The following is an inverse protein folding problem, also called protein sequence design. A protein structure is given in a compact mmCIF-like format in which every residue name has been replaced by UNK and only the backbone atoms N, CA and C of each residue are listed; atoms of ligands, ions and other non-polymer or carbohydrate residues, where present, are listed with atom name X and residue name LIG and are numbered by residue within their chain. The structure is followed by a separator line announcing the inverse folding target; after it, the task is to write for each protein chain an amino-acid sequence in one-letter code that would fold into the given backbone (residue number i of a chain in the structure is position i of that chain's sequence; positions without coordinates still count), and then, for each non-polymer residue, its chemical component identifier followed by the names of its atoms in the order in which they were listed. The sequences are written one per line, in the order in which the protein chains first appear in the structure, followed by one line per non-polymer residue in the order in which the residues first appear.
data_IF_081433391749
#
_entry.id   IF_081433391749
#
_cell.length_a   1.000
_cell.length_b   1.000
_cell.length_c   1.000
_cell.angle_alpha   90.00
_cell.angle_beta   90.00
_cell.angle_gamma   90.00
#
_symmetry.space_group_name_H-M   'P 1'
#
loop_
_entity.id
_entity.type
_entity.pdbx_description
1 polymer ?
#
# COMPACT_ATOMS: atom_id res chain seq x y z
N UNK A 1 -13.86 -32.21 -43.05
CA UNK A 1 -12.86 -32.12 -41.55
C UNK A 1 -12.42 -31.03 -41.26
N UNK A 2 -11.80 -30.17 -42.38
CA UNK A 2 -11.08 -28.70 -41.85
C UNK A 2 -11.98 -27.83 -40.74
N UNK A 3 -12.95 -28.06 -40.43
CA UNK A 3 -13.65 -27.01 -39.90
C UNK A 3 -13.73 -27.50 -38.09
N UNK A 4 -13.57 -28.54 -37.98
CA UNK A 4 -13.76 -29.67 -36.60
C UNK A 4 -12.49 -29.02 -36.04
N UNK A 5 -11.35 -29.25 -36.94
CA UNK A 5 -10.27 -28.74 -35.81
C UNK A 5 -9.68 -27.07 -35.96
N UNK A 6 -10.34 -26.18 -36.70
CA UNK A 6 -10.57 -24.95 -36.40
C UNK A 6 -11.30 -24.59 -35.08
N UNK A 7 -12.51 -25.52 -34.74
CA UNK A 7 -12.86 -25.23 -33.77
C UNK A 7 -12.48 -25.69 -32.23
N UNK A 8 -11.65 -26.77 -32.47
CA UNK A 8 -10.70 -26.84 -31.71
C UNK A 8 -9.42 -26.33 -31.61
N UNK A 9 -9.00 -25.39 -32.51
CA UNK A 9 -7.76 -24.50 -32.07
C UNK A 9 -8.25 -23.46 -31.53
N UNK A 10 -9.29 -22.84 -32.28
CA UNK A 10 -10.05 -21.62 -31.38
C UNK A 10 -10.51 -22.03 -29.51
N UNK A 11 -10.78 -23.21 -29.58
CA UNK A 11 -10.55 -23.90 -27.58
C UNK A 11 -9.55 -23.68 -27.02
N UNK A 12 -8.91 -24.37 -27.44
CA UNK A 12 -7.17 -24.11 -27.31
C UNK A 12 -6.93 -22.75 -26.86
N UNK A 13 -6.99 -21.90 -27.77
CA UNK A 13 -6.27 -20.50 -27.82
C UNK A 13 -7.07 -19.56 -26.86
N UNK A 14 -8.58 -19.99 -26.73
CA UNK A 14 -9.52 -19.50 -25.51
C UNK A 14 -9.03 -19.73 -23.95
N UNK A 15 -9.03 -21.32 -24.25
CA UNK A 15 -8.51 -21.66 -22.57
C UNK A 15 -6.92 -21.05 -22.28
N UNK A 16 -5.79 -21.32 -23.74
CA UNK A 16 -4.78 -20.81 -23.06
C UNK A 16 -4.89 -19.28 -22.45
N UNK A 17 -5.62 -18.39 -23.21
CA UNK A 17 -5.30 -16.93 -22.55
C UNK A 17 -6.11 -16.81 -21.40
N UNK A 18 -7.22 -17.70 -21.22
CA UNK A 18 -7.77 -17.66 -19.46
C UNK A 18 -6.70 -18.56 -18.51
N UNK A 19 -5.83 -19.08 -18.71
CA UNK A 19 -4.99 -19.38 -17.80
C UNK A 19 -3.55 -18.37 -17.47
N UNK A 20 -3.33 -17.65 -19.05
CA UNK A 20 -2.06 -17.05 -18.68
C UNK A 20 -3.12 -15.81 -18.10
N UNK A 21 -4.08 -15.19 -18.07
CA UNK A 21 -4.60 -14.44 -17.58
C UNK A 21 -4.72 -14.47 -16.04
N UNK A 22 -5.17 -15.53 -15.72
CA UNK A 22 -5.16 -16.14 -14.14
C UNK A 22 -4.22 -16.23 -13.82
N UNK A 23 -2.64 -16.12 -14.34
CA UNK A 23 -1.31 -16.96 -13.71
C UNK A 23 -1.12 -15.35 -13.76
N UNK A 24 -1.41 -14.16 -14.55
CA UNK A 24 -0.88 -12.86 -14.09
C UNK A 24 -1.60 -12.07 -13.32
N UNK A 25 -2.87 -12.17 -13.23
CA UNK A 25 -3.45 -11.96 -11.92
C UNK A 25 -3.15 -12.60 -10.61
N UNK A 26 -3.30 -13.97 -10.85
CA UNK A 26 -2.31 -14.52 -9.25
C UNK A 26 -1.23 -13.78 -8.88
N UNK A 27 -0.55 -13.88 -9.95
CA UNK A 27 1.35 -13.14 -9.54
C UNK A 27 1.35 -11.35 -8.92
N UNK A 28 0.00 -11.05 -10.07
CA UNK A 28 0.00 -9.72 -9.63
C UNK A 28 -0.73 -9.07 -8.13
N UNK A 29 -1.50 -10.21 -7.45
CA UNK A 29 -2.05 -10.04 -6.07
C UNK A 29 -0.40 -10.42 -5.42
N UNK A 30 0.04 -12.03 -5.35
CA UNK A 30 1.00 -11.87 -4.49
C UNK A 30 1.99 -10.83 -4.37
N UNK A 31 2.27 -10.23 -5.76
CA UNK A 31 3.02 -9.16 -5.65
C UNK A 31 2.79 -7.77 -4.23
N UNK A 32 1.42 -7.49 -4.77
CA UNK A 32 0.93 -6.75 -4.21
C UNK A 32 1.00 -6.91 -2.26
N UNK A 33 0.27 -8.21 -2.01
CA UNK A 33 0.67 -8.64 -0.58
C UNK A 33 2.16 -8.48 -0.24
N UNK A 34 3.00 -8.81 -0.95
CA UNK A 34 4.60 -8.81 -0.57
C UNK A 34 5.17 -7.44 -0.08
N UNK A 35 4.72 -6.51 -1.11
CA UNK A 35 4.73 -5.27 -0.97
C UNK A 35 4.03 -4.37 0.29
N UNK A 36 2.79 -4.96 0.44
CA UNK A 36 1.97 -4.25 1.51
C UNK A 36 2.98 -4.96 2.96
N UNK A 37 3.34 -6.10 2.79
CA UNK A 37 3.97 -6.45 4.06
C UNK A 37 5.27 -5.86 4.19
N UNK A 38 6.50 -5.57 3.50
CA UNK A 38 7.31 -4.56 3.64
C UNK A 38 7.02 -3.12 3.58
N UNK A 39 6.00 -2.72 3.72
CA UNK A 39 5.99 -1.44 4.11
C UNK A 39 5.36 -1.42 5.09
N UNK A 40 4.44 -2.56 5.89
CA UNK A 40 4.55 -2.60 7.43
C UNK A 40 5.91 -2.58 7.83
N UNK A 41 6.68 -3.77 7.20
CA UNK A 41 7.97 -3.90 8.38
C UNK A 41 8.93 -2.31 8.46
N UNK A 42 8.52 -2.01 6.83
CA UNK A 42 9.46 -0.50 7.24
C UNK A 42 8.41 0.47 8.78
N UNK A 43 7.51 0.54 8.64
CA UNK A 43 6.30 1.08 9.62
C UNK A 43 7.02 1.23 10.70
N UNK A 44 7.25 -0.70 11.16
CA UNK A 44 7.76 -1.01 12.62
C UNK A 44 9.24 -0.86 12.70
N UNK A 45 10.26 -0.77 11.72
CA UNK A 45 11.46 -0.31 12.05
C UNK A 45 11.22 1.42 12.10
N UNK A 46 10.75 1.59 11.90
CA UNK A 46 10.42 3.37 11.93
C UNK A 46 9.13 3.77 13.53
N UNK A 47 8.59 2.94 14.20
CA UNK A 47 8.32 2.68 14.62
C UNK A 47 9.42 2.73 15.53
N UNK A 48 10.00 1.85 15.94
CA UNK A 48 11.18 1.44 17.06
C UNK A 48 11.97 2.35 16.61
N UNK A 49 12.54 3.33 16.10
CA UNK A 49 13.36 4.32 15.72
C UNK A 49 12.80 5.53 16.77
N UNK A 50 11.24 5.53 16.37
CA UNK A 50 10.35 6.71 17.59
C UNK A 50 10.50 6.29 19.20
N UNK A 51 10.15 5.25 19.32
CA UNK A 51 10.38 4.48 20.06
C UNK A 51 11.57 4.56 21.10
N UNK A 52 12.28 4.16 20.62
CA UNK A 52 14.36 4.57 21.06
C UNK A 52 14.51 5.83 20.91
N UNK A 53 14.40 7.02 20.10
CA UNK A 53 14.47 8.38 20.19
C UNK A 53 13.35 8.66 21.78
N UNK A 54 12.42 8.64 21.82
CA UNK A 54 11.05 8.84 23.02
C UNK A 54 11.54 8.53 24.52
N UNK A 55 12.45 7.37 24.49
CA UNK A 55 12.90 6.46 25.87
C UNK A 55 14.35 6.60 25.93
N UNK A 56 15.30 7.17 25.11
CA UNK A 56 16.84 7.22 25.37
C UNK A 56 16.91 8.58 26.17
N UNK A 57 18.30 8.41 27.16
CA UNK A 57 18.66 9.86 27.58
C UNK A 57 19.33 10.60 26.46
N UNK A 58 19.78 12.06 26.76
CA UNK A 58 19.60 13.33 26.14
C UNK A 58 21.18 12.89 25.33
N UNK A 59 22.03 12.14 25.77
CA UNK A 59 23.15 12.10 25.38
C UNK A 59 23.60 10.80 24.63
N UNK A 60 22.52 10.23 24.22
CA UNK A 60 22.34 8.86 23.22
C UNK A 60 22.73 9.81 21.63
N UNK A 61 23.57 8.99 21.08
CA UNK A 61 24.01 8.96 19.41
C UNK A 61 22.38 8.67 18.97
N UNK A 62 21.68 9.50 18.39
CA UNK A 62 20.55 8.91 17.56
C UNK A 62 20.93 9.46 15.82
N UNK A 63 21.80 9.29 15.42
CA UNK A 63 22.58 9.05 14.16
C UNK A 63 21.40 8.16 13.54
N UNK A 64 21.46 7.25 13.74
CA UNK A 64 21.00 5.84 13.30
C UNK A 64 19.19 6.26 13.19
N UNK A 65 18.45 6.71 14.52
CA UNK A 65 17.08 6.77 14.34
C UNK A 65 16.87 7.83 13.65
N UNK A 66 17.55 9.08 13.38
CA UNK A 66 17.17 10.53 12.41
C UNK A 66 16.96 9.61 11.14
N UNK A 67 18.05 8.75 10.82
CA UNK A 67 18.35 8.32 9.76
C UNK A 67 17.56 7.56 8.69
N UNK A 68 16.34 6.87 9.72
CA UNK A 68 15.43 5.80 9.51
C UNK A 68 14.16 6.71 9.26
N UNK A 69 14.31 7.63 10.27
CA UNK A 69 12.87 8.50 10.40
C UNK A 69 12.83 9.16 9.15
N UNK A 70 13.74 10.08 8.60
CA UNK A 70 14.10 10.85 7.27
C UNK A 70 14.64 10.24 6.23
N UNK A 71 14.45 8.89 6.26
CA UNK A 71 14.29 8.32 4.72
C UNK A 71 12.90 7.38 4.53
N UNK A 72 12.08 8.09 5.70
CA UNK A 72 10.19 7.82 5.28
C UNK A 72 10.14 8.86 4.44
N UNK A 73 10.25 8.88 2.96
CA UNK A 73 9.91 9.90 1.98
C UNK A 73 8.49 9.71 1.03
N UNK A 74 7.80 8.35 1.49
CA UNK A 74 6.62 8.15 0.43
C UNK A 74 5.69 6.89 1.16
N UNK A 75 5.54 6.78 2.71
CA UNK A 75 4.59 6.33 2.91
C UNK A 75 4.20 7.47 4.21
N UNK A 76 2.89 8.12 3.34
CA UNK A 76 2.62 8.72 4.27
C UNK A 76 1.39 8.59 5.80
N UNK A 77 1.96 9.23 6.98
CA UNK A 77 1.96 8.56 8.11
C UNK A 77 1.03 9.87 8.96
N UNK A 78 0.34 9.24 10.24
CA UNK A 78 -0.12 10.39 11.32
C UNK A 78 0.08 9.76 12.39
N UNK A 79 0.69 10.16 13.29
CA UNK A 79 1.21 9.68 14.63
C UNK A 79 -0.22 10.76 15.52
N UNK A 80 -0.62 9.63 16.46
CA UNK A 80 -1.82 9.91 18.01
C UNK A 80 -1.32 9.71 18.92
N UNK A 81 -1.95 10.13 19.77
CA UNK A 81 -1.73 9.95 21.50
C UNK A 81 -2.81 8.81 21.55
N UNK A 82 -3.45 8.53 22.77
CA UNK A 82 -4.36 7.50 23.41
C UNK A 82 -5.83 8.38 23.17
N UNK A 83 -5.95 9.65 23.41
CA UNK A 83 -6.82 10.28 22.62
C UNK A 83 -7.82 10.71 21.42
N UNK A 84 -6.63 10.13 20.60
CA UNK A 84 -6.63 9.68 19.36
C UNK A 84 -6.53 11.82 18.64
N UNK A 85 -6.06 12.53 19.45
CA UNK A 85 -5.54 13.42 19.13
C UNK A 85 -3.65 13.89 17.90
N UNK A 86 -4.17 14.09 17.21
CA UNK A 86 -2.82 14.17 16.17
C UNK A 86 -2.09 14.97 16.24
N UNK A 87 -0.50 14.49 17.08
CA UNK A 87 0.59 14.91 17.31
C UNK A 87 1.91 15.50 16.41
N UNK A 88 1.64 14.35 15.40
CA UNK A 88 2.18 14.32 14.26
C UNK A 88 2.28 14.04 13.03
N UNK A 89 2.87 14.72 11.70
CA UNK A 89 2.52 14.06 10.13
C UNK A 89 3.42 13.99 9.53
N UNK A 90 3.81 13.10 8.64
CA UNK A 90 4.70 12.96 7.59
C UNK A 90 3.79 12.48 6.27
N UNK A 91 4.45 12.49 5.03
CA UNK A 91 4.48 12.30 3.75
C UNK A 91 2.72 13.06 3.11
N UNK A 92 2.26 13.65 3.63
CA UNK A 92 1.28 14.37 3.51
C UNK A 92 1.02 15.93 2.74
N UNK A 93 0.21 16.31 1.63
CA UNK A 93 0.32 17.47 1.12
C UNK A 93 0.73 18.40 2.38
N UNK A 94 1.92 19.36 1.93
CA UNK A 94 2.05 20.64 2.50
C UNK A 94 0.90 21.67 2.89
N UNK A 95 0.57 21.85 2.10
CA UNK A 95 -0.71 22.97 1.50
C UNK A 95 -1.96 22.66 2.61
N UNK A 96 -2.37 21.34 2.36
CA UNK A 96 -3.26 20.88 3.21
C UNK A 96 -3.60 20.45 4.47
N UNK A 97 -2.55 20.12 4.89
CA UNK A 97 -2.20 19.49 6.20
C UNK A 97 -2.39 20.90 6.96
N UNK A 98 -2.00 22.02 6.56
CA UNK A 98 -2.65 23.16 7.56
C UNK A 98 -3.84 23.08 8.07
N UNK A 99 -4.71 22.45 7.39
CA UNK A 99 -6.37 22.61 7.66
C UNK A 99 -6.58 21.15 8.67
N UNK A 100 -6.88 21.23 9.84
CA UNK A 100 -7.45 20.41 10.85
C UNK A 100 -8.25 19.29 10.13
N UNK A 101 -9.56 19.29 9.02
CA UNK A 101 -9.99 18.57 8.75
C UNK A 101 -9.34 17.90 7.58
N UNK A 102 -8.72 18.31 7.17
CA UNK A 102 -7.70 17.58 6.09
C UNK A 102 -7.21 16.57 6.87
N UNK A 103 -6.81 16.52 7.62
CA UNK A 103 -5.87 15.48 8.80
C UNK A 103 -6.71 14.83 9.12
N UNK A 104 -7.72 15.01 9.68
CA UNK A 104 -8.72 14.15 10.64
C UNK A 104 -9.62 13.27 9.24
N UNK A 105 -9.29 13.59 7.80
CA UNK A 105 -9.72 12.34 6.41
C UNK A 105 -8.51 12.07 6.11
N UNK A 106 -7.53 12.20 6.31
CA UNK A 106 -6.67 11.48 6.37
C UNK A 106 -6.24 9.99 7.19
N UNK A 107 -6.95 10.56 8.53
CA UNK A 107 -6.30 9.60 9.69
C UNK A 107 -7.54 8.61 9.74
N UNK A 108 -8.82 8.87 9.24
CA UNK A 108 -10.11 7.59 9.34
C UNK A 108 -9.44 7.02 7.85
N UNK A 109 -8.96 7.77 6.46
CA UNK A 109 -8.54 6.79 5.60
C UNK A 109 -7.50 5.90 6.31
N UNK A 110 -6.81 6.18 6.81
CA UNK A 110 -5.22 5.48 7.62
C UNK A 110 -6.33 4.52 8.23
N UNK A 111 -6.68 4.85 9.18
CA UNK A 111 -7.63 3.56 10.16
C UNK A 111 -8.05 2.45 9.39
N UNK A 112 -8.73 2.90 8.22
CA UNK A 112 -9.78 1.98 7.62
C UNK A 112 -8.78 1.40 6.64
N UNK A 113 -7.42 1.11 6.48
CA UNK A 113 -6.46 0.84 5.69
C UNK A 113 -5.79 -0.42 6.21
N UNK A 114 -4.96 -0.04 7.50
CA UNK A 114 -3.87 -0.52 8.26
C UNK A 114 -3.90 -0.34 9.45
N UNK A 115 -3.57 -1.53 10.21
CA UNK A 115 -4.22 -1.66 11.78
C UNK A 115 -2.67 -1.05 12.01
N UNK A 116 -2.86 0.74 13.29
CA UNK A 116 -2.05 1.16 14.05
C UNK A 116 -0.15 0.58 14.30
N UNK A 117 0.36 1.07 14.48
CA UNK A 117 1.56 0.38 15.18
C UNK A 117 1.72 1.32 16.73
N UNK A 118 1.94 0.58 17.51
CA UNK A 118 2.29 1.14 19.01
C UNK A 118 3.26 1.37 19.22
N UNK A 119 3.57 2.78 19.48
CA UNK A 119 4.47 3.28 20.37
C UNK A 119 4.72 3.40 21.40
N UNK A 120 4.95 3.03 22.41
CA UNK A 120 5.66 3.05 24.34
C UNK A 120 6.54 3.94 24.38
N UNK A 121 6.24 5.00 25.37
CA UNK A 121 6.79 5.81 26.10
C UNK A 121 7.47 5.67 27.10
N UNK A 122 8.73 4.93 27.88
CA UNK A 122 9.36 4.42 28.96
C UNK A 122 8.42 5.42 30.10
N UNK A 123 8.89 6.87 30.02
CA UNK A 123 8.55 8.12 30.99
C UNK A 123 7.10 8.34 30.97
N UNK A 124 5.81 7.38 31.47
CA UNK A 124 4.68 7.43 31.93
C UNK A 124 3.33 6.39 31.52
N UNK A 125 3.98 5.43 30.69
CA UNK A 125 2.98 4.89 30.51
C UNK A 125 2.08 5.49 28.76
N UNK A 126 2.12 6.26 28.54
CA UNK A 126 1.85 7.07 27.50
C UNK A 126 2.08 6.03 26.14
N UNK A 127 1.20 6.10 25.03
CA UNK A 127 1.50 5.22 24.33
C UNK A 127 0.63 6.07 22.71
N UNK A 128 1.47 6.30 21.91
CA UNK A 128 1.37 6.75 20.60
C UNK A 128 1.05 5.46 19.93
N UNK A 129 -0.15 5.77 18.28
CA UNK A 129 -0.62 4.75 17.18
C UNK A 129 -0.17 5.36 16.27
N UNK A 130 0.84 4.86 15.72
CA UNK A 130 1.14 5.37 14.09
C UNK A 130 0.14 4.81 13.37
N UNK A 131 -0.84 5.58 12.52
CA UNK A 131 -1.14 5.26 11.47
C UNK A 131 -0.53 5.57 9.98
N UNK A 132 -0.92 4.59 9.56
CA UNK A 132 -0.36 4.91 7.73
C UNK A 132 -1.56 4.32 6.95
N UNK A 133 -1.03 5.25 5.77
CA UNK A 133 -1.84 4.49 4.22
C UNK A 133 -1.00 4.09 3.32
N UNK A 134 -1.18 3.28 2.69
CA UNK A 134 -0.31 2.18 1.62
C UNK A 134 0.21 3.74 0.52
N UNK A 135 1.85 3.66 0.01
CA UNK A 135 1.92 4.92 -0.66
C UNK A 135 1.62 4.65 -2.21
N UNK A 136 1.73 5.74 -2.94
CA UNK A 136 1.39 5.90 -4.32
C UNK A 136 1.40 4.37 -5.21
N UNK A 137 3.54 4.02 -4.91
CA UNK A 137 3.32 2.60 -5.48
C UNK A 137 2.46 1.68 -5.30
N UNK A 138 2.09 1.36 -3.57
CA UNK A 138 0.81 0.54 -3.54
C UNK A 138 -0.77 0.52 -4.37
N UNK A 139 -0.74 1.74 -4.16
CA UNK A 139 -1.94 2.42 -4.52
C UNK A 139 -1.83 2.25 -6.38
N UNK A 140 -1.03 2.69 -6.96
CA UNK A 140 -1.42 1.96 -8.33
C UNK A 140 -1.36 0.28 -8.63
N UNK A 141 -0.73 -0.49 -7.76
CA UNK A 141 -0.71 -1.69 -8.35
C UNK A 141 -2.08 -2.24 -7.41
N UNK A 142 -2.24 -1.77 -6.97
CA UNK A 142 -3.54 -2.18 -6.72
C UNK A 142 -4.56 -2.04 -8.02
N UNK A 143 -4.36 -1.30 -8.79
CA UNK A 143 -5.39 -0.78 -10.06
C UNK A 143 -4.97 -1.55 -11.81
N UNK A 144 -3.89 -2.09 -11.57
CA UNK A 144 -3.10 -2.47 -12.15
C UNK A 144 -4.14 -4.12 -13.29
N UNK A 145 -4.73 -5.16 -11.80
CA UNK A 145 -5.71 -6.13 -12.19
C UNK A 145 -6.85 -5.51 -12.99
N UNK A 146 -7.58 -4.28 -12.71
CA UNK A 146 -8.75 -3.63 -13.61
C UNK A 146 -7.98 -3.71 -14.94
N UNK A 147 -6.91 -2.59 -14.80
CA UNK A 147 -6.29 -2.34 -16.43
C UNK A 147 -6.41 -3.26 -17.23
N UNK A 148 -5.57 -4.69 -16.86
CA UNK A 148 -6.02 -5.58 -17.25
C UNK A 148 -6.83 -6.33 -17.91
N UNK A 149 -7.76 -6.49 -16.78
CA UNK A 149 -8.67 -7.47 -17.16
C UNK A 149 -9.93 -5.91 -18.26
N UNK A 150 -10.13 -4.69 -18.24
CA UNK A 150 -10.27 -3.77 -19.16
C UNK A 150 -9.63 -3.88 -20.72
N UNK A 151 -8.09 -4.11 -20.57
CA UNK A 151 -7.62 -4.27 -22.12
C UNK A 151 -8.27 -5.92 -22.71
N UNK A 152 -8.30 -6.82 -21.81
CA UNK A 152 -8.74 -8.13 -22.13
C UNK A 152 -10.30 -8.26 -22.85
N UNK A 153 -10.84 -7.10 -22.23
CA UNK A 153 -12.98 -7.58 -22.22
C UNK A 153 -12.58 -6.39 -24.29
N UNK A 154 -11.37 -5.19 -23.91
CA UNK A 154 -11.55 -4.83 -25.94
C UNK A 154 -10.94 -5.28 -26.47
N UNK A 155 -9.68 -6.56 -26.23
CA UNK A 155 -9.18 -7.73 -27.16
C UNK A 155 -10.03 -8.09 -27.73
N UNK A 156 -10.87 -8.85 -26.28
CA UNK A 156 -11.71 -9.94 -26.95
C UNK A 156 -12.73 -9.28 -27.92
N UNK A 157 -13.28 -8.41 -27.80
CA UNK A 157 -14.34 -7.28 -28.74
C UNK A 157 -14.18 -7.20 -30.63
N UNK A 158 -11.92 -6.98 -30.43
CA UNK A 158 -12.57 -6.54 -31.59
C UNK A 158 -11.95 -7.71 -32.32
N UNK A 159 -11.50 -8.59 -31.23
CA UNK A 159 -11.68 -9.91 -31.81
C UNK A 159 -12.88 -10.94 -32.99
N UNK A 160 -14.01 -10.15 -31.42
CA UNK A 160 -15.29 -10.54 -32.58
C UNK A 160 -15.84 -10.24 -33.63
N UNK A 161 -15.36 -9.04 -33.70
CA UNK A 161 -15.74 -7.96 -34.30
C UNK A 161 -15.16 -8.41 -35.77
N UNK A 162 -13.42 -8.97 -35.63
CA UNK A 162 -13.18 -9.44 -37.16
C UNK A 162 -13.67 -11.18 -37.45
N UNK A 163 -14.10 -11.81 -36.60
CA UNK A 163 -14.80 -12.99 -37.01
C UNK A 163 -16.44 -12.89 -36.85
N UNK A 164 -17.15 -12.04 -37.33
CA UNK A 164 -18.32 -12.11 -37.22
C UNK A 164 -18.83 -11.42 -38.89
#
# INVERSE_FOLDING_TARGET
MLTKNQNILRWIIVLSSFIIISLILWNTYDFFQKFKNEERAKMEILAGAFERFSTSDLNADFSLEDKIISKNHNIPMIITNEKDSITEWANLDSIKSSKKQYLLNQLDIMKNQNDPIVVSHKKGNIQQFIYYRDSDLLTKLKYYPVALILILILFASVIYLFFK
#
